data_IF_005222423475
#
_entry.id   IF_005222423475
#
_cell.length_a   1.000
_cell.length_b   1.000
_cell.length_c   1.000
_cell.angle_alpha   90.00
_cell.angle_beta   90.00
_cell.angle_gamma   90.00
#
_symmetry.space_group_name_H-M   'P 1'
#
loop_
_entity.id
_entity.type
_entity.pdbx_description
1 polymer ?
#
# COMPACT_ATOMS: atom_id res chain seq x y z
N UNK A 1 23.48 -10.00 19.12
CA UNK A 1 23.13 -10.47 21.06
C UNK A 1 23.43 -8.84 21.23
N UNK A 2 24.33 -7.98 20.90
CA UNK A 2 24.16 -6.43 20.82
C UNK A 2 23.40 -5.41 21.21
N UNK A 3 22.08 -6.14 20.02
CA UNK A 3 21.02 -5.05 19.92
C UNK A 3 20.20 -5.34 20.96
N UNK A 4 20.18 -6.59 21.72
CA UNK A 4 18.96 -6.88 22.94
C UNK A 4 19.70 -6.30 23.76
N UNK A 5 20.90 -5.97 24.42
CA UNK A 5 21.74 -5.68 25.56
C UNK A 5 21.76 -3.74 25.67
N UNK A 6 22.15 -3.52 24.40
CA UNK A 6 22.36 -1.99 23.77
C UNK A 6 20.75 -1.47 23.47
N UNK A 7 19.83 -1.81 23.02
CA UNK A 7 19.13 -1.12 22.54
C UNK A 7 19.63 -0.35 20.93
N UNK A 8 18.59 0.02 20.18
CA UNK A 8 18.70 0.69 19.43
C UNK A 8 17.39 1.61 18.77
N UNK A 9 17.94 3.20 18.99
CA UNK A 9 16.47 3.92 18.69
C UNK A 9 15.92 4.25 19.64
N UNK A 10 14.27 3.96 19.24
CA UNK A 10 13.14 3.91 20.10
C UNK A 10 13.35 2.55 20.76
N UNK A 11 14.11 1.40 20.87
CA UNK A 11 14.06 0.25 20.89
C UNK A 11 14.78 -0.37 22.57
N UNK A 12 14.30 -0.07 23.80
CA UNK A 12 14.27 -0.15 25.02
C UNK A 12 15.93 -1.22 25.13
N UNK A 13 16.18 -1.13 26.04
CA UNK A 13 17.53 -2.29 26.52
C UNK A 13 16.63 -3.22 27.08
N UNK A 14 16.51 -4.82 26.79
CA UNK A 14 16.44 -5.84 27.46
C UNK A 14 17.76 -6.62 28.16
N UNK A 15 18.51 -5.91 29.06
CA UNK A 15 19.38 -6.42 29.77
C UNK A 15 18.47 -7.45 31.03
N UNK A 16 17.83 -7.66 30.78
CA UNK A 16 16.55 -8.64 32.24
C UNK A 16 16.85 -10.07 31.61
N UNK A 17 17.19 -10.36 30.31
CA UNK A 17 16.81 -11.79 29.49
C UNK A 17 18.60 -11.92 29.40
N UNK A 18 18.54 -12.81 30.08
CA UNK A 18 19.80 -13.34 29.95
C UNK A 18 20.21 -15.17 30.17
N UNK A 19 21.51 -15.54 30.02
CA UNK A 19 21.71 -17.01 30.01
C UNK A 19 20.88 -17.92 29.58
N UNK A 20 19.97 -19.20 30.63
CA UNK A 20 19.09 -19.95 29.95
C UNK A 20 18.29 -19.41 29.31
N UNK A 21 17.70 -18.22 29.94
CA UNK A 21 16.40 -17.61 29.05
C UNK A 21 16.72 -17.16 27.32
N UNK A 22 17.82 -16.20 27.28
CA UNK A 22 17.78 -15.80 25.93
C UNK A 22 18.53 -16.99 25.01
N UNK A 23 18.99 -18.06 25.57
CA UNK A 23 18.99 -19.44 24.94
C UNK A 23 17.75 -19.56 24.31
N UNK A 24 16.75 -20.04 25.01
CA UNK A 24 15.54 -20.54 24.78
C UNK A 24 14.69 -19.49 24.17
N UNK A 25 15.03 -18.40 24.08
CA UNK A 25 14.16 -17.53 23.22
C UNK A 25 14.64 -17.45 22.09
N UNK A 26 15.90 -17.58 21.63
CA UNK A 26 16.76 -17.80 20.50
C UNK A 26 16.41 -19.18 19.84
N UNK A 27 16.15 -19.96 20.60
CA UNK A 27 16.14 -21.38 19.89
C UNK A 27 13.90 -21.10 19.64
N UNK A 28 13.70 -20.75 20.17
CA UNK A 28 11.77 -20.49 19.72
C UNK A 28 11.97 -19.69 18.99
N UNK A 29 12.71 -18.61 18.41
CA UNK A 29 12.87 -17.72 17.16
C UNK A 29 13.64 -18.48 16.25
N UNK A 30 13.88 -19.76 16.27
CA UNK A 30 14.41 -20.42 15.31
C UNK A 30 16.18 -19.69 15.23
N UNK A 31 16.85 -18.96 15.75
CA UNK A 31 17.84 -18.50 15.77
C UNK A 31 19.07 -18.98 16.31
N UNK A 32 19.38 -20.06 15.35
CA UNK A 32 20.50 -21.06 15.77
C UNK A 32 21.72 -20.38 16.48
N UNK A 33 22.09 -21.22 17.46
CA UNK A 33 23.18 -20.36 17.97
C UNK A 33 24.67 -20.04 17.28
N UNK A 34 25.09 -18.72 17.13
CA UNK A 34 25.83 -17.87 16.16
C UNK A 34 27.12 -18.45 16.08
N UNK A 35 27.25 -19.70 15.63
CA UNK A 35 28.77 -20.23 15.19
C UNK A 35 27.89 -20.76 13.20
N UNK A 36 26.81 -19.80 12.94
CA UNK A 36 26.77 -19.66 11.75
C UNK A 36 27.48 -18.65 11.01
N UNK A 37 28.28 -19.46 9.72
CA UNK A 37 29.14 -18.38 8.57
C UNK A 37 28.14 -17.31 8.73
N UNK A 38 28.89 -16.22 8.74
CA UNK A 38 28.51 -14.66 8.89
C UNK A 38 27.64 -14.82 7.60
N UNK A 39 26.47 -14.12 7.19
CA UNK A 39 25.88 -14.80 6.12
C UNK A 39 26.63 -13.71 4.81
N UNK A 40 26.85 -14.31 3.58
CA UNK A 40 26.93 -13.23 2.87
C UNK A 40 26.49 -12.41 2.01
N UNK A 41 25.29 -12.20 2.92
CA UNK A 41 24.39 -11.37 1.96
C UNK A 41 23.99 -10.16 2.82
N UNK A 42 23.59 -9.03 2.40
CA UNK A 42 23.94 -7.80 3.34
C UNK A 42 22.67 -7.06 2.56
N UNK A 43 21.33 -6.61 3.40
CA UNK A 43 20.35 -5.91 2.94
C UNK A 43 20.80 -4.17 2.76
N UNK A 44 20.66 -4.08 1.43
CA UNK A 44 20.94 -2.84 0.54
C UNK A 44 19.98 -2.01 0.57
N UNK A 45 18.63 -2.01 1.18
CA UNK A 45 17.47 -1.15 1.26
C UNK A 45 16.80 -1.89 -0.11
N UNK A 46 15.57 -1.01 -0.27
CA UNK A 46 14.64 -1.86 -1.79
C UNK A 46 14.90 -1.24 -2.94
N UNK A 47 15.33 -1.69 -3.74
CA UNK A 47 15.66 -0.99 -4.81
C UNK A 47 14.23 -1.06 -5.91
N UNK A 48 13.83 -0.26 -6.63
CA UNK A 48 13.13 -0.41 -7.83
C UNK A 48 13.81 -0.61 -8.78
N UNK A 49 13.32 -2.07 -9.63
CA UNK A 49 13.52 -2.55 -10.95
C UNK A 49 12.73 -1.53 -12.16
N UNK A 50 13.13 -0.39 -12.59
CA UNK A 50 12.60 0.67 -13.37
C UNK A 50 13.65 0.86 -14.66
N UNK A 51 12.39 1.39 -15.45
CA UNK A 51 13.49 1.35 -16.98
C UNK A 51 13.66 3.00 -17.00
N UNK A 52 14.43 3.26 -18.15
CA UNK A 52 14.91 4.61 -18.45
C UNK A 52 14.42 5.96 -18.08
N UNK A 53 12.81 5.53 -18.41
CA UNK A 53 11.98 6.52 -18.03
C UNK A 53 11.47 6.48 -16.91
N UNK A 54 11.87 5.38 -15.96
CA UNK A 54 11.28 5.80 -14.62
C UNK A 54 9.91 4.60 -14.22
N UNK A 55 9.33 4.19 -15.15
CA UNK A 55 8.23 3.40 -14.41
C UNK A 55 8.66 1.77 -14.47
N UNK A 56 7.59 0.75 -13.99
CA UNK A 56 8.65 -0.24 -14.02
C UNK A 56 8.60 -1.62 -15.00
N UNK A 57 9.47 -1.76 -15.16
CA UNK A 57 10.51 -2.76 -15.95
C UNK A 57 10.09 -3.89 -16.35
N UNK A 58 8.66 -3.74 -15.99
CA UNK A 58 8.10 -5.08 -16.27
C UNK A 58 6.71 -4.49 -17.10
N UNK A 59 6.15 -5.87 -17.67
CA UNK A 59 4.90 -5.49 -18.81
C UNK A 59 4.01 -5.16 -17.83
N UNK A 60 2.96 -4.28 -17.76
CA UNK A 60 1.23 -3.71 -17.41
C UNK A 60 0.60 -4.52 -17.69
N UNK A 61 -0.02 -4.78 -16.37
CA UNK A 61 -0.87 -4.24 -15.40
C UNK A 61 0.57 -4.08 -14.27
N UNK A 62 0.84 -2.59 -14.00
CA UNK A 62 1.81 -2.18 -12.62
C UNK A 62 0.88 -2.38 -11.52
N UNK A 63 -0.21 -2.59 -11.12
CA UNK A 63 -1.64 -2.18 -10.35
C UNK A 63 -2.75 -2.97 -10.94
N UNK A 64 -3.57 -3.79 -9.72
CA UNK A 64 -4.47 -4.57 -9.69
C UNK A 64 -5.31 -4.86 -8.63
N UNK A 65 -6.79 -4.47 -8.58
CA UNK A 65 -7.42 -5.28 -8.13
C UNK A 65 -8.33 -6.45 -8.27
N UNK A 66 -8.02 -7.45 -7.05
CA UNK A 66 -8.75 -8.84 -7.75
C UNK A 66 -9.90 -8.91 -6.56
N UNK A 67 -10.25 -9.88 -7.53
CA UNK A 67 -11.63 -10.57 -5.95
C UNK A 67 -11.50 -12.23 -6.44
N UNK A 68 -11.37 -13.18 -5.20
CA UNK A 68 -10.81 -14.38 -5.24
C UNK A 68 -11.82 -14.96 -4.24
N UNK A 69 -12.08 -16.18 -4.97
CA UNK A 69 -12.83 -17.11 -4.12
C UNK A 69 -12.14 -17.91 -3.30
N UNK A 70 -12.47 -17.68 -1.95
CA UNK A 70 -11.87 -17.84 -0.59
C UNK A 70 -11.61 -19.51 -0.97
N UNK A 71 -12.61 -20.34 -0.83
CA UNK A 71 -13.11 -21.99 -1.19
C UNK A 71 -12.38 -22.88 -2.58
N UNK A 72 -12.00 -21.71 -3.52
CA UNK A 72 -11.08 -22.63 -4.70
C UNK A 72 -9.79 -21.73 -4.39
N UNK A 73 -9.34 -20.61 -4.66
CA UNK A 73 -8.43 -19.50 -4.72
C UNK A 73 -8.35 -18.81 -5.87
N UNK A 74 -9.23 -19.37 -6.53
CA UNK A 74 -9.68 -19.06 -7.91
C UNK A 74 -9.87 -17.10 -7.88
N UNK A 75 -9.60 -16.63 -9.40
CA UNK A 75 -10.23 -15.10 -9.09
C UNK A 75 -11.18 -15.27 -9.68
N UNK A 76 -12.02 -14.36 -9.27
CA UNK A 76 -13.82 -13.92 -9.63
C UNK A 76 -13.30 -13.00 -10.81
N UNK A 77 -12.72 -12.29 -10.54
CA UNK A 77 -12.40 -11.13 -11.76
C UNK A 77 -11.04 -10.33 -11.12
N UNK A 78 -10.33 -9.44 -11.67
CA UNK A 78 -8.92 -9.14 -11.78
C UNK A 78 -8.84 -7.72 -13.10
N UNK A 79 -8.74 -6.83 -12.14
CA UNK A 79 -9.09 -5.41 -12.94
C UNK A 79 -7.33 -4.56 -12.74
N UNK A 80 -7.03 -3.96 -14.29
CA UNK A 80 -6.00 -2.79 -13.53
C UNK A 80 -6.44 -2.09 -12.70
N UNK A 81 -5.61 -1.56 -11.49
CA UNK A 81 -5.97 -0.46 -10.49
C UNK A 81 -5.25 1.06 -10.58
N UNK A 82 -5.14 1.90 -10.99
CA UNK A 82 -4.47 3.36 -10.82
C UNK A 82 -3.93 3.40 -12.40
N UNK A 83 -3.11 4.76 -12.59
CA UNK A 83 -2.91 4.62 -13.75
C UNK A 83 -1.34 6.09 -13.37
N UNK A 84 -1.06 6.05 -14.80
CA UNK A 84 0.14 7.09 -14.48
C UNK A 84 -0.67 8.26 -15.71
N UNK A 85 -0.56 9.32 -14.68
CA UNK A 85 -1.59 10.60 -15.46
C UNK A 85 -0.91 10.63 -16.77
N UNK A 86 0.22 10.86 -17.08
CA UNK A 86 1.15 11.21 -17.99
C UNK A 86 0.92 10.27 -19.25
N UNK A 87 1.04 8.57 -19.15
CA UNK A 87 0.55 7.52 -19.94
C UNK A 87 -0.85 7.97 -20.49
N UNK A 88 -2.13 8.19 -19.22
CA UNK A 88 -3.05 7.83 -19.56
C UNK A 88 -3.15 9.10 -20.48
N UNK A 89 -2.77 10.33 -20.64
CA UNK A 89 -2.95 11.58 -21.57
C UNK A 89 -2.36 11.05 -23.06
N UNK A 90 -1.48 9.85 -22.86
CA UNK A 90 -1.18 9.32 -24.41
C UNK A 90 -2.23 8.50 -24.67
N UNK A 91 -3.01 8.30 -24.14
CA UNK A 91 -3.99 6.87 -24.40
C UNK A 91 -3.58 5.62 -23.30
N UNK A 92 -2.70 5.70 -22.90
CA UNK A 92 -2.33 3.93 -21.78
C UNK A 92 -3.53 4.61 -20.96
N UNK A 93 -4.54 3.68 -20.77
CA UNK A 93 -5.38 4.33 -19.42
C UNK A 93 -5.15 2.85 -18.87
N UNK A 94 -5.10 2.14 -19.01
CA UNK A 94 -4.93 0.62 -17.92
C UNK A 94 -3.61 0.14 -17.99
N UNK A 95 -2.75 0.88 -17.32
CA UNK A 95 -1.36 0.39 -17.08
C UNK A 95 -1.38 -0.04 -15.31
N UNK A 96 -2.29 0.08 -15.06
CA UNK A 96 -2.20 0.31 -13.31
C UNK A 96 -0.99 0.71 -12.78
N UNK A 97 -0.84 1.20 -11.15
CA UNK A 97 0.11 1.62 -10.44
C UNK A 97 0.14 1.23 -9.42
N UNK A 98 1.16 1.65 -8.56
CA UNK A 98 1.59 1.13 -7.13
C UNK A 98 0.27 1.33 -6.47
N UNK A 99 -0.09 0.69 -5.53
CA UNK A 99 -1.18 0.44 -4.58
C UNK A 99 -0.49 0.73 -3.42
N UNK A 100 -1.23 1.18 -2.47
CA UNK A 100 -0.73 1.62 -0.69
C UNK A 100 -2.14 1.53 -0.64
N UNK A 101 -2.60 1.36 0.49
CA UNK A 101 -3.60 0.82 1.09
C UNK A 101 -4.87 -0.07 1.15
N UNK A 102 -6.18 -0.36 1.49
CA UNK A 102 -7.09 -1.08 1.22
C UNK A 102 -8.62 -0.76 0.59
N UNK A 103 -9.30 -1.88 -0.05
CA UNK A 103 -10.76 -1.21 0.29
C UNK A 103 -11.42 -1.85 1.14
N UNK A 104 -12.62 -0.87 1.19
CA UNK A 104 -13.95 -1.25 1.65
C UNK A 104 -15.22 -1.54 1.23
N UNK A 105 -15.39 -3.31 1.15
CA UNK A 105 -16.66 -3.34 0.54
C UNK A 105 -17.94 -3.55 1.34
N UNK A 106 -19.24 -3.14 0.78
CA UNK A 106 -20.53 -2.51 1.32
C UNK A 106 -21.30 -3.37 0.94
N UNK A 107 -22.48 -4.00 1.94
CA UNK A 107 -23.94 -4.71 1.65
C UNK A 107 -24.39 -4.49 0.80
N UNK A 108 -23.89 -3.24 0.04
CA UNK A 108 -25.00 -2.98 -1.20
C UNK A 108 -23.91 -3.25 -2.77
N UNK A 109 -23.24 -4.20 -2.82
CA UNK A 109 -22.17 -4.61 -3.55
C UNK A 109 -21.11 -3.31 -4.13
N UNK A 110 -20.70 -2.67 -3.59
CA UNK A 110 -19.60 -1.84 -3.98
C UNK A 110 -18.48 -2.03 -3.04
N UNK A 111 -17.29 -2.04 -3.79
CA UNK A 111 -16.06 -1.71 -3.34
C UNK A 111 -15.71 -0.23 -3.84
N UNK A 112 -15.04 0.36 -2.49
CA UNK A 112 -14.25 1.55 -2.44
C UNK A 112 -12.74 1.32 -2.44
N UNK A 113 -12.16 2.09 -2.58
CA UNK A 113 -11.06 2.02 -2.49
C UNK A 113 -10.09 3.41 -3.53
N UNK A 114 -8.90 3.96 -2.96
CA UNK A 114 -8.33 5.08 -3.17
C UNK A 114 -6.62 4.09 -3.76
N UNK A 115 -6.12 4.04 -2.84
CA UNK A 115 -4.78 3.39 -2.65
C UNK A 115 -3.76 4.06 -3.78
N UNK A 116 -3.93 4.42 -4.71
CA UNK A 116 -3.05 5.05 -5.88
C UNK A 116 -2.60 6.41 -5.32
N UNK A 117 -1.48 6.29 -5.68
CA UNK A 117 -0.51 7.47 -5.12
C UNK A 117 -0.09 8.23 -6.58
N UNK A 118 -0.45 8.13 -7.50
CA UNK A 118 0.16 8.78 -9.07
C UNK A 118 -1.38 9.37 -9.36
N UNK A 119 -2.33 8.71 -9.63
CA UNK A 119 -3.67 9.38 -10.46
C UNK A 119 -4.62 10.31 -9.13
N UNK A 120 -3.99 9.79 -8.07
CA UNK A 120 -5.35 10.48 -6.68
C UNK A 120 -6.76 10.02 -6.77
N UNK A 121 -7.06 9.17 -7.60
CA UNK A 121 -8.36 9.08 -7.39
C UNK A 121 -8.96 7.88 -6.51
N UNK A 122 -10.08 8.05 -6.62
CA UNK A 122 -11.00 7.59 -5.45
C UNK A 122 -12.04 6.75 -6.41
N UNK A 123 -12.00 5.63 -6.28
CA UNK A 123 -13.10 4.56 -6.92
C UNK A 123 -14.55 3.84 -6.53
N UNK A 124 -15.33 3.76 -7.14
CA UNK A 124 -16.05 2.58 -6.66
C UNK A 124 -16.42 1.57 -7.76
N UNK A 125 -16.07 0.43 -7.03
CA UNK A 125 -16.17 -0.69 -8.28
C UNK A 125 -17.52 -1.68 -7.66
N UNK A 126 -18.08 -1.93 -8.94
CA UNK A 126 -19.23 -3.48 -8.64
C UNK A 126 -18.47 -4.90 -8.49
N UNK A 127 -18.84 -5.24 -6.79
CA UNK A 127 -18.04 -6.25 -6.26
C UNK A 127 -18.40 -7.44 -6.68
N UNK A 128 -19.11 -8.00 -7.39
CA UNK A 128 -19.26 -9.12 -8.32
C UNK A 128 -18.37 -9.10 -9.73
N UNK A 129 -18.53 -7.96 -10.32
CA UNK A 129 -17.90 -7.81 -11.78
C UNK A 129 -16.56 -7.23 -11.94
N UNK A 130 -16.25 -6.34 -11.29
CA UNK A 130 -15.17 -5.42 -11.00
C UNK A 130 -15.25 -4.39 -11.70
N UNK A 131 -16.32 -3.80 -12.58
CA UNK A 131 -16.57 -3.07 -13.22
C UNK A 131 -16.72 -1.79 -12.61
N UNK A 132 -15.59 -0.54 -13.04
CA UNK A 132 -15.72 0.72 -12.19
C UNK A 132 -16.87 1.52 -12.85
N UNK A 133 -17.32 1.52 -11.41
CA UNK A 133 -18.96 2.23 -11.16
C UNK A 133 -18.89 3.93 -11.31
N UNK A 134 -17.86 4.88 -10.39
CA UNK A 134 -18.07 6.23 -10.55
C UNK A 134 -15.90 5.63 -10.03
N UNK A 135 -15.93 7.60 -10.45
CA UNK A 135 -14.64 7.52 -9.89
C UNK A 135 -14.51 9.20 -9.67
N UNK A 136 -13.56 9.81 -8.78
CA UNK A 136 -13.21 10.81 -8.25
C UNK A 136 -11.94 11.28 -8.37
N UNK A 137 -11.21 12.69 -8.64
CA UNK A 137 -10.22 12.65 -7.81
C UNK A 137 -9.61 13.49 -6.90
N UNK A 138 -9.67 12.94 -6.01
CA UNK A 138 -8.69 13.68 -4.63
C UNK A 138 -7.59 14.74 -4.59
N UNK A 139 -7.93 15.81 -4.10
CA UNK A 139 -6.92 16.79 -3.71
C UNK A 139 -5.34 16.08 -3.24
N UNK A 140 -5.34 15.12 -2.83
CA UNK A 140 -4.22 14.58 -2.39
C UNK A 140 -4.48 13.20 -2.70
N UNK A 141 -3.43 12.50 -2.53
CA UNK A 141 -3.64 10.65 -2.53
C UNK A 141 -4.14 9.67 -1.53
N UNK A 142 -5.31 9.22 -2.01
CA UNK A 142 -6.12 8.58 -1.29
C UNK A 142 -5.25 7.27 -0.37
N UNK A 143 -4.00 7.14 0.11
CA UNK A 143 -3.50 5.68 0.59
C UNK A 143 -3.97 5.18 2.11
N UNK A 144 -5.17 5.73 2.49
CA UNK A 144 -5.60 4.98 3.75
C UNK A 144 -6.73 3.81 3.32
N UNK A 145 -6.79 3.08 4.40
CA UNK A 145 -8.00 2.03 3.93
C UNK A 145 -9.58 2.89 4.13
N UNK A 146 -10.59 3.25 3.45
CA UNK A 146 -11.86 3.82 3.55
C UNK A 146 -12.61 3.37 5.13
N UNK A 147 -13.42 4.57 5.36
CA UNK A 147 -14.38 4.14 6.60
C UNK A 147 -15.47 4.09 6.09
N UNK A 148 -17.06 3.74 6.17
CA UNK A 148 -18.38 4.10 6.32
C UNK A 148 -19.17 4.31 7.49
N UNK A 149 -19.86 4.68 7.37
CA UNK A 149 -20.98 5.28 8.34
C UNK A 149 -22.00 5.60 8.08
N UNK A 150 -23.21 5.89 8.68
CA UNK A 150 -24.64 5.72 8.33
C UNK A 150 -25.07 6.98 9.63
N UNK A 151 -25.43 8.47 9.00
CA UNK A 151 -26.19 8.96 9.54
C UNK A 151 -27.63 9.50 8.90
N UNK A 152 -28.52 9.75 9.92
CA UNK A 152 -29.82 10.05 9.17
C UNK A 152 -30.33 8.81 7.61
N UNK A 153 -29.67 7.48 8.44
CA UNK A 153 -30.40 6.89 7.04
C UNK A 153 -29.60 6.86 5.88
N UNK A 154 -28.65 7.88 5.72
CA UNK A 154 -27.75 8.04 4.67
C UNK A 154 -26.43 7.54 5.38
N UNK A 155 -25.84 7.01 4.29
CA UNK A 155 -24.05 6.36 3.77
C UNK A 155 -23.30 6.88 3.70
N UNK A 156 -22.27 7.41 4.23
CA UNK A 156 -21.27 8.12 4.17
C UNK A 156 -20.24 7.14 3.83
N UNK A 157 -18.93 7.47 2.83
CA UNK A 157 -18.20 6.81 2.86
C UNK A 157 -17.18 7.90 2.76
N UNK A 158 -15.75 7.63 3.75
CA UNK A 158 -14.76 8.27 4.25
C UNK A 158 -13.60 8.33 3.86
N UNK A 159 -12.46 8.79 3.03
CA UNK A 159 -11.00 8.29 3.30
C UNK A 159 -10.22 9.31 3.08
N UNK A 160 -9.29 9.39 4.18
CA UNK A 160 -8.26 10.45 4.23
C UNK A 160 -7.16 10.59 2.81
N UNK A 161 -7.23 11.33 2.51
CA UNK A 161 -6.36 12.16 1.73
C UNK A 161 -5.34 13.05 1.94
N UNK A 162 -4.09 12.45 2.03
CA UNK A 162 -2.56 12.61 2.58
C UNK A 162 -1.43 12.68 2.11
N UNK A 163 -0.69 13.75 1.84
CA UNK A 163 0.56 13.49 0.94
C UNK A 163 -0.05 13.30 -0.82
N UNK A 164 1.22 12.73 -1.08
CA UNK A 164 1.38 12.48 -2.92
C UNK A 164 2.75 12.29 -3.32
N UNK A 165 2.61 11.85 -4.52
CA UNK A 165 4.11 12.64 -4.95
C UNK A 165 4.04 13.72 -5.64
N UNK A 166 5.27 14.25 -5.38
CA UNK A 166 5.41 15.65 -6.30
C UNK A 166 5.55 15.44 -8.12
N UNK A 167 4.42 15.79 -8.58
CA UNK A 167 4.18 15.57 -9.93
C UNK A 167 6.11 15.67 -10.85
N UNK A 168 6.48 16.73 -10.01
CA UNK A 168 8.01 17.38 -10.59
C UNK A 168 9.86 16.31 -10.31
N UNK A 169 9.08 15.58 -9.44
CA UNK A 169 9.84 14.75 -8.56
C UNK A 169 9.99 13.23 -10.41
N UNK A 170 11.31 13.37 -10.42
CA UNK A 170 11.46 11.80 -11.51
C UNK A 170 10.65 11.07 -10.56
N UNK A 171 10.48 9.90 -11.39
CA UNK A 171 10.34 9.15 -11.46
C UNK A 171 10.98 8.29 -10.51
N UNK A 172 10.30 6.96 -9.59
CA UNK A 172 11.36 6.46 -8.69
C UNK A 172 11.74 7.27 -7.10
N UNK A 173 11.65 8.70 -7.25
CA UNK A 173 11.74 9.67 -6.04
C UNK A 173 10.48 9.48 -5.88
N UNK A 174 10.35 8.75 -4.38
CA UNK A 174 9.01 8.76 -3.27
C UNK A 174 9.54 10.57 -2.50
N UNK A 175 9.11 11.27 -3.23
CA UNK A 175 9.10 12.75 -2.31
C UNK A 175 7.27 13.08 -1.98
N UNK A 176 7.48 12.83 -0.90
CA UNK A 176 5.90 12.93 -0.65
C UNK A 176 6.14 14.20 -0.06
N UNK A 177 4.98 14.88 -1.06
CA UNK A 177 4.55 16.20 -0.74
C UNK A 177 4.01 15.97 0.87
N UNK A 178 4.85 16.77 1.68
CA UNK A 178 4.25 17.07 2.81
C UNK A 178 2.78 17.64 3.27
N UNK A 179 1.35 17.02 3.20
CA UNK A 179 0.10 17.24 3.28
C UNK A 179 0.34 18.54 4.05
N UNK A 180 -0.86 19.82 3.63
CA UNK A 180 -0.88 20.47 4.48
C UNK A 180 -1.54 20.02 6.03
N UNK A 181 -1.00 21.08 6.89
CA UNK A 181 -1.42 20.20 8.28
C UNK A 181 -2.37 19.61 8.32
N UNK A 182 -3.74 19.74 7.98
CA UNK A 182 -5.09 19.55 7.97
C UNK A 182 -5.24 18.32 6.51
N UNK A 183 -5.27 17.02 7.01
CA UNK A 183 -5.59 16.44 5.50
C UNK A 183 -7.32 16.85 5.06
N UNK A 184 -6.99 16.60 3.91
CA UNK A 184 -8.63 16.51 3.32
C UNK A 184 -9.33 14.85 3.68
N UNK A 185 -10.62 15.65 3.75
CA UNK A 185 -11.69 14.67 3.97
C UNK A 185 -12.70 14.50 3.09
N UNK A 186 -12.80 13.24 1.96
CA UNK A 186 -14.13 13.24 0.64
C UNK A 186 -14.74 12.70 1.78
N UNK A 187 -16.46 12.95 1.70
CA UNK A 187 -17.13 12.32 1.76
C UNK A 187 -18.19 12.75 0.72
N UNK A 188 -18.96 11.12 0.10
CA UNK A 188 -19.76 11.21 -0.97
C UNK A 188 -21.29 10.90 0.06
N UNK A 189 -22.08 11.94 -0.81
CA UNK A 189 -23.69 11.63 -0.32
C UNK A 189 -24.26 10.26 -1.08
#
# INVERSE_FOLDING_TARGET
>A
MDLLQKGKGAMPRMSEIQGPELEALLRHLGVASATSARAEYVFTGYHKFLDPDGYPAIAPPWGTLNAIDLKTGEYLWKVPLGEYPELARQGLKTTGSENYGGPIVTAGGLVFIGATVYDRKFRAFDSRSGLLLWETEMPYSGVATPSTYVIDGRQYVVIAASGGRDPKSPLGDIKVIPPPMCGSYLTSR
#
